data_IF_660088905937
#
_entry.id   IF_660088905937
#
_cell.length_a   1.000
_cell.length_b   1.000
_cell.length_c   1.000
_cell.angle_alpha   90.00
_cell.angle_beta   90.00
_cell.angle_gamma   90.00
#
_symmetry.space_group_name_H-M   'P 1'
#
loop_
_entity.id
_entity.type
_entity.pdbx_description
1 polymer ?
#
# COMPACT_ATOMS: atom_id res chain seq x y z
N UNK A 1 -10.12 -5.90 27.14
CA UNK A 1 -9.31 -5.94 28.85
C UNK A 1 -9.27 -7.55 28.82
N UNK A 2 -10.47 -7.85 29.12
CA UNK A 2 -10.20 -9.51 29.20
C UNK A 2 -9.61 -10.29 28.29
N UNK A 3 -9.04 -10.17 26.98
CA UNK A 3 -8.17 -10.52 25.96
C UNK A 3 -6.67 -10.36 26.76
N UNK A 4 -6.24 -9.81 27.18
CA UNK A 4 -4.96 -8.99 27.86
C UNK A 4 -4.71 -10.35 29.14
N UNK A 5 -5.77 -10.59 29.35
CA UNK A 5 -5.37 -11.66 30.45
C UNK A 5 -5.47 -13.02 29.98
N UNK A 6 -5.66 -13.69 28.74
CA UNK A 6 -5.62 -14.75 28.46
C UNK A 6 -4.61 -15.17 28.20
N UNK A 7 -3.69 -16.62 28.59
CA UNK A 7 -2.58 -16.88 28.99
C UNK A 7 -2.23 -17.62 27.22
N UNK A 8 -3.32 -18.02 26.37
CA UNK A 8 -3.07 -18.78 25.10
C UNK A 8 -2.69 -17.65 24.29
N UNK A 9 -3.18 -16.19 23.96
CA UNK A 9 -3.42 -14.72 23.38
C UNK A 9 -1.87 -14.62 24.19
N UNK A 10 -1.53 -14.18 25.23
CA UNK A 10 -0.18 -13.69 25.47
C UNK A 10 0.83 -14.97 24.94
N UNK A 11 0.81 -16.04 24.74
CA UNK A 11 1.42 -16.98 24.41
C UNK A 11 1.73 -16.75 22.80
N UNK A 12 0.55 -16.39 21.54
CA UNK A 12 0.78 -16.21 20.48
C UNK A 12 1.36 -14.51 20.42
N UNK A 13 1.34 -14.24 20.84
CA UNK A 13 1.88 -12.39 20.81
C UNK A 13 3.25 -12.47 21.37
N UNK A 14 4.14 -13.50 22.33
CA UNK A 14 5.05 -13.58 22.71
C UNK A 14 5.98 -14.28 21.49
N UNK A 15 5.10 -15.56 20.76
CA UNK A 15 6.07 -16.39 19.92
C UNK A 15 5.76 -15.24 18.85
N UNK A 16 5.05 -14.17 18.53
CA UNK A 16 5.08 -13.37 17.02
C UNK A 16 6.45 -12.35 17.46
N UNK A 17 6.56 -11.91 18.62
CA UNK A 17 7.00 -10.60 18.64
C UNK A 17 9.15 -11.51 18.72
N UNK A 18 8.91 -12.65 18.96
CA UNK A 18 10.52 -13.35 18.74
C UNK A 18 11.06 -13.34 17.37
N UNK A 19 9.65 -14.27 16.46
CA UNK A 19 9.84 -14.51 15.28
C UNK A 19 10.09 -12.92 14.46
N UNK A 20 9.59 -11.86 14.89
CA UNK A 20 9.43 -10.55 14.39
C UNK A 20 10.80 -9.81 14.63
N UNK A 21 12.00 -10.34 15.69
CA UNK A 21 12.40 -9.58 16.20
C UNK A 21 13.88 -10.16 15.55
N UNK A 22 13.62 -11.69 15.47
CA UNK A 22 14.59 -12.44 14.61
C UNK A 22 14.86 -12.04 13.28
N UNK A 23 13.36 -11.70 12.32
CA UNK A 23 13.41 -10.80 11.19
C UNK A 23 14.23 -9.98 11.18
N UNK A 24 13.82 -9.14 12.09
CA UNK A 24 14.23 -7.32 12.16
C UNK A 24 15.96 -7.77 11.85
N UNK A 25 16.24 -8.72 13.16
CA UNK A 25 18.08 -8.49 13.25
C UNK A 25 18.53 -9.21 12.09
N UNK A 26 18.01 -10.88 11.09
CA UNK A 26 18.89 -10.91 10.60
C UNK A 26 18.41 -10.58 9.10
N UNK A 27 17.58 -10.08 8.74
CA UNK A 27 16.66 -9.57 7.35
C UNK A 27 16.68 -7.96 7.19
N UNK A 28 16.71 -7.31 8.38
CA UNK A 28 16.12 -5.84 8.64
C UNK A 28 17.03 -5.20 7.36
N UNK A 29 16.46 -4.13 6.82
CA UNK A 29 17.00 -3.18 6.11
C UNK A 29 17.90 -2.17 6.38
N UNK A 30 19.61 -2.28 5.92
CA UNK A 30 20.50 -1.82 6.82
C UNK A 30 20.36 -0.02 6.48
N UNK A 31 19.58 0.51 5.00
CA UNK A 31 19.44 1.90 4.80
C UNK A 31 18.12 2.00 3.94
N UNK A 32 17.80 3.41 3.89
CA UNK A 32 16.60 3.21 3.28
C UNK A 32 17.08 3.91 1.63
N UNK A 33 17.31 2.97 1.08
CA UNK A 33 17.71 3.37 -0.52
C UNK A 33 16.49 3.25 -1.58
N UNK A 34 15.85 2.68 -1.40
CA UNK A 34 14.54 2.91 -1.81
C UNK A 34 13.91 3.84 -2.59
N UNK A 35 12.82 3.73 -3.46
CA UNK A 35 11.46 5.33 -3.58
C UNK A 35 11.11 5.93 -2.35
N UNK A 36 11.70 5.31 -1.51
CA UNK A 36 10.15 5.59 0.19
C UNK A 36 11.75 6.73 0.25
N UNK A 37 13.05 6.20 0.49
CA UNK A 37 14.05 7.12 0.78
C UNK A 37 14.28 8.23 0.16
N UNK A 38 13.89 7.94 -1.09
CA UNK A 38 14.30 9.22 -1.98
C UNK A 38 12.96 10.23 -1.49
N UNK A 39 11.65 10.17 -1.48
CA UNK A 39 10.48 10.58 -1.10
C UNK A 39 10.63 11.19 0.67
N UNK A 40 11.41 10.21 1.39
CA UNK A 40 11.59 10.61 2.35
C UNK A 40 12.65 12.19 2.63
N UNK A 41 14.03 11.95 1.60
CA UNK A 41 14.63 13.40 1.66
C UNK A 41 14.17 14.07 1.28
N UNK A 42 13.78 13.94 0.36
CA UNK A 42 12.81 15.20 -0.76
C UNK A 42 11.66 15.79 0.35
N UNK A 43 10.77 15.25 0.85
CA UNK A 43 10.26 15.69 1.91
C UNK A 43 10.87 16.85 3.26
N UNK A 44 11.78 15.82 3.58
CA UNK A 44 12.98 16.51 4.29
C UNK A 44 13.17 18.15 3.99
N UNK A 45 14.09 17.76 2.94
CA UNK A 45 14.80 19.01 2.94
C UNK A 45 14.18 20.12 2.17
N UNK A 46 13.18 19.43 0.82
CA UNK A 46 13.05 20.41 -0.02
C UNK A 46 11.67 20.38 0.21
N UNK A 47 10.65 19.93 1.47
CA UNK A 47 9.08 19.98 1.73
C UNK A 47 8.11 19.77 0.53
N UNK A 48 8.46 18.87 -0.92
CA UNK A 48 8.18 18.47 -1.67
C UNK A 48 8.38 16.85 -1.26
N UNK A 49 6.62 15.95 -1.92
CA UNK A 49 6.72 14.64 -1.67
C UNK A 49 7.18 14.68 -3.28
N UNK A 50 8.34 14.08 -3.83
CA UNK A 50 9.01 13.66 -4.61
C UNK A 50 9.63 12.51 -5.02
N UNK A 51 9.20 11.18 -5.76
CA UNK A 51 10.33 10.70 -5.98
C UNK A 51 11.78 10.41 -7.07
N UNK A 52 11.50 11.69 -7.64
CA UNK A 52 12.58 11.63 -8.52
C UNK A 52 13.11 13.22 -8.93
N UNK A 53 14.23 13.50 -8.94
CA UNK A 53 14.70 14.51 -9.53
C UNK A 53 14.79 14.60 -10.85
N UNK A 54 14.60 15.85 -11.77
CA UNK A 54 15.30 15.93 -13.15
C UNK A 54 16.25 17.40 -12.97
N UNK A 55 17.50 17.39 -13.51
CA UNK A 55 18.64 17.96 -13.39
C UNK A 55 18.80 18.98 -11.71
N UNK A 56 18.74 17.52 -10.84
CA UNK A 56 18.65 18.19 -9.56
C UNK A 56 17.35 18.97 -8.66
N UNK A 57 16.58 18.71 -9.76
CA UNK A 57 15.10 19.53 -8.70
C UNK A 57 14.05 18.29 -8.74
N UNK A 58 13.55 18.51 -7.75
CA UNK A 58 13.04 17.45 -7.28
C UNK A 58 11.49 17.77 -8.10
N UNK A 59 10.78 16.64 -8.68
CA UNK A 59 9.86 16.89 -9.37
C UNK A 59 7.99 16.69 -8.35
N UNK A 60 7.29 17.33 -8.04
CA UNK A 60 6.09 16.74 -7.18
C UNK A 60 5.40 15.69 -7.75
N UNK A 61 5.36 14.82 -6.98
CA UNK A 61 5.09 13.12 -7.21
C UNK A 61 3.59 12.99 -7.32
N UNK A 62 2.80 12.44 -7.98
CA UNK A 62 1.73 11.62 -7.98
C UNK A 62 1.11 10.08 -8.26
N UNK A 63 2.88 9.18 -8.34
CA UNK A 63 3.01 7.74 -8.71
C UNK A 63 2.76 7.53 -7.71
N UNK A 64 3.53 7.94 -6.53
CA UNK A 64 3.70 6.94 -5.03
C UNK A 64 1.88 7.88 -4.26
N UNK A 65 1.39 7.05 -3.37
CA UNK A 65 0.53 7.55 -2.42
C UNK A 65 1.28 7.86 -1.50
N UNK A 66 0.85 9.20 -0.45
CA UNK A 66 1.41 10.26 0.09
C UNK A 66 1.80 9.74 1.78
N UNK A 67 0.92 8.69 2.44
CA UNK A 67 0.97 7.97 3.42
C UNK A 67 1.91 7.60 4.02
N UNK A 68 2.56 6.52 3.45
CA UNK A 68 4.17 6.28 4.27
C UNK A 68 5.29 6.84 4.07
N UNK A 69 5.20 7.71 3.14
CA UNK A 69 6.95 9.06 3.72
C UNK A 69 6.11 9.84 4.40
N UNK A 70 5.09 10.13 4.48
CA UNK A 70 4.57 11.06 5.34
C UNK A 70 4.90 10.06 6.70
N UNK A 71 4.80 9.01 7.23
CA UNK A 71 5.02 8.54 8.30
C UNK A 71 6.65 8.12 8.86
N UNK A 72 7.34 7.77 7.58
CA UNK A 72 8.36 7.72 7.79
C UNK A 72 9.11 9.44 8.05
N UNK A 73 8.43 10.08 7.34
CA UNK A 73 9.24 11.47 7.92
C UNK A 73 8.86 12.13 9.44
N UNK A 74 7.34 11.68 9.98
CA UNK A 74 7.12 11.78 11.31
C UNK A 74 7.84 11.22 12.35
N UNK A 75 8.30 9.72 11.90
CA UNK A 75 9.29 9.22 12.96
C UNK A 75 10.31 9.67 12.72
N UNK A 76 10.95 10.50 11.44
CA UNK A 76 12.38 10.55 11.54
C UNK A 76 12.44 12.29 11.98
N UNK A 77 11.41 12.95 12.55
CA UNK A 77 11.69 14.45 12.95
C UNK A 77 12.43 14.12 14.23
N UNK A 78 11.80 13.71 15.14
CA UNK A 78 13.07 13.54 16.48
C UNK A 78 14.43 13.03 16.38
N UNK A 79 14.83 12.80 15.42
CA UNK A 79 15.74 12.00 15.07
C UNK A 79 16.61 12.46 14.26
N UNK A 80 18.19 13.33 14.67
CA UNK A 80 18.80 14.36 13.73
C UNK A 80 19.71 13.41 13.14
N UNK A 81 20.54 12.01 13.35
CA UNK A 81 21.19 10.71 12.72
C UNK A 81 20.36 9.51 12.48
N UNK A 82 21.06 9.19 11.53
CA UNK A 82 20.62 7.94 10.95
C UNK A 82 20.60 6.89 11.78
N UNK A 83 21.57 6.56 12.46
CA UNK A 83 21.73 5.83 13.44
C UNK A 83 20.39 5.22 14.48
N UNK A 84 19.44 6.93 14.67
CA UNK A 84 18.43 6.22 15.51
C UNK A 84 17.38 6.06 15.19
N UNK A 85 16.98 6.62 13.75
CA UNK A 85 16.06 6.56 12.96
C UNK A 85 15.55 5.28 12.79
N UNK A 86 16.76 4.59 12.20
CA UNK A 86 16.23 3.27 11.40
C UNK A 86 15.50 2.18 12.45
N UNK A 87 16.40 2.13 13.40
CA UNK A 87 15.57 1.23 14.46
C UNK A 87 14.70 1.97 15.51
N UNK A 88 14.38 2.94 14.91
CA UNK A 88 13.00 3.59 15.83
C UNK A 88 11.36 2.94 14.67
N UNK A 89 12.33 3.16 13.39
CA UNK A 89 11.01 2.68 12.17
C UNK A 89 10.83 1.19 12.87
N UNK A 90 12.21 0.25 12.64
CA UNK A 90 11.70 -1.21 12.71
C UNK A 90 10.91 -1.29 14.13
N UNK A 91 11.35 -0.59 15.77
CA UNK A 91 10.23 -0.82 16.31
C UNK A 91 8.83 -0.44 16.47
N UNK A 92 8.57 0.84 15.72
CA UNK A 92 7.29 1.00 15.48
C UNK A 92 6.47 0.18 14.27
N UNK A 93 6.95 -0.09 13.26
CA UNK A 93 6.63 -1.54 12.55
C UNK A 93 6.31 -2.85 13.72
N UNK A 94 7.29 -3.01 14.80
CA UNK A 94 7.04 -4.75 15.07
C UNK A 94 5.86 -4.26 16.56
N UNK A 95 5.26 -2.96 17.20
CA UNK A 95 4.98 -2.37 17.71
C UNK A 95 3.33 -2.47 16.84
N UNK A 96 3.14 -2.06 15.54
CA UNK A 96 2.10 -2.07 14.66
C UNK A 96 1.74 -3.47 14.07
N UNK A 97 2.97 -4.20 13.79
CA UNK A 97 2.46 -6.02 13.63
C UNK A 97 2.01 -6.65 14.88
N UNK A 98 2.50 -6.25 15.92
CA UNK A 98 1.86 -7.01 17.12
C UNK A 98 0.31 -6.37 17.53
N UNK A 99 -0.03 -5.14 16.94
CA UNK A 99 -1.06 -4.82 17.44
C UNK A 99 -1.86 -5.31 15.88
N UNK A 100 -1.43 -5.47 14.81
CA UNK A 100 -2.40 -6.44 14.50
C UNK A 100 -2.66 -7.32 14.22
N UNK A 101 -2.15 -8.19 15.40
CA UNK A 101 -2.38 -9.83 16.32
C UNK A 101 -3.62 -9.42 16.58
N UNK A 102 -3.39 -8.69 17.71
CA UNK A 102 -4.54 -8.27 18.32
C UNK A 102 -5.95 -8.16 17.94
N UNK A 103 -5.51 -7.18 16.87
CA UNK A 103 -7.33 -6.65 15.85
C UNK A 103 -7.67 -8.15 14.87
N UNK A 104 -6.53 -9.20 14.54
CA UNK A 104 -6.64 -9.79 13.76
C UNK A 104 -8.14 -11.34 14.54
N UNK A 105 -7.05 -11.01 15.80
CA UNK A 105 -7.69 -12.70 17.23
C UNK A 105 -9.36 -11.45 17.52
N UNK A 106 -9.65 -10.22 17.42
CA UNK A 106 -10.51 -9.46 17.49
C UNK A 106 -11.89 -9.31 16.31
N UNK A 107 -11.23 -9.56 15.10
CA UNK A 107 -12.24 -9.68 13.98
C UNK A 107 -12.67 -11.39 14.39
N UNK A 108 -11.58 -12.16 14.16
CA UNK A 108 -12.20 -13.99 13.94
C UNK A 108 -12.87 -13.87 15.60
N UNK A 109 -13.06 -13.40 16.86
CA UNK A 109 -13.74 -13.72 17.62
C UNK A 109 -15.25 -13.22 16.85
N UNK A 110 -15.33 -12.24 16.42
CA UNK A 110 -16.80 -11.83 15.30
C UNK A 110 -17.37 -12.68 14.87
N UNK A 111 -16.73 -13.65 14.06
CA UNK A 111 -17.11 -14.62 13.01
C UNK A 111 -16.88 -15.74 13.51
N UNK A 112 -16.13 -16.40 14.04
CA UNK A 112 -15.67 -17.87 14.28
C UNK A 112 -15.71 -17.59 16.19
N UNK A 113 -15.81 -19.61 16.11
CA UNK A 113 -15.92 -19.75 17.61
C UNK A 113 -14.18 -19.53 18.22
N UNK A 114 -14.77 -19.52 19.36
CA UNK A 114 -12.99 -19.00 20.16
C UNK A 114 -11.53 -20.12 19.72
N UNK A 115 -12.09 -21.43 19.53
CA UNK A 115 -11.25 -22.00 19.28
C UNK A 115 -10.70 -21.83 17.49
N UNK A 116 -11.71 -21.75 16.59
CA UNK A 116 -10.81 -20.95 15.62
C UNK A 116 -10.43 -19.90 15.43
N UNK A 117 -10.94 -19.20 16.47
CA UNK A 117 -9.76 -17.79 16.39
C UNK A 117 -8.93 -17.58 16.76
N UNK A 118 -8.74 -18.71 17.80
CA UNK A 118 -7.10 -18.69 18.07
C UNK A 118 -6.50 -19.56 17.13
N UNK A 119 -6.54 -20.32 16.03
CA UNK A 119 -5.89 -21.25 15.05
C UNK A 119 -5.77 -20.07 14.04
N UNK A 120 -6.92 -19.35 13.59
CA UNK A 120 -6.91 -18.28 12.60
C UNK A 120 -5.31 -16.71 13.12
N UNK A 121 -5.76 -16.91 14.11
CA UNK A 121 -4.42 -15.90 15.24
C UNK A 121 -3.36 -16.66 14.99
N UNK A 122 -2.92 -17.88 15.49
CA UNK A 122 -1.56 -18.24 14.93
C UNK A 122 -1.15 -18.37 13.63
N UNK A 123 -2.15 -18.76 12.87
CA UNK A 123 -1.91 -18.81 11.35
C UNK A 123 -1.24 -17.45 10.98
N UNK A 124 -2.33 -16.55 11.21
CA UNK A 124 -1.91 -15.01 10.89
C UNK A 124 -0.09 -14.26 11.50
N UNK A 125 -0.19 -14.63 12.32
CA UNK A 125 1.37 -14.56 13.46
C UNK A 125 2.20 -15.46 12.87
N UNK A 126 2.23 -16.76 12.73
CA UNK A 126 3.69 -17.08 11.96
C UNK A 126 3.10 -17.51 10.52
N UNK A 127 2.43 -16.32 9.96
CA UNK A 127 2.56 -16.19 8.31
C UNK A 127 4.13 -15.63 7.93
N UNK A 128 4.75 -16.47 6.95
CA UNK A 128 6.29 -16.09 6.62
C UNK A 128 6.15 -14.46 6.27
N UNK A 129 5.30 -14.42 5.42
CA UNK A 129 5.52 -12.68 4.57
C UNK A 129 5.19 -11.67 5.81
N UNK A 130 4.17 -11.83 6.47
CA UNK A 130 3.97 -11.05 7.82
C UNK A 130 5.27 -10.66 8.73
N UNK A 131 5.74 -11.81 8.71
CA UNK A 131 7.20 -11.54 9.65
C UNK A 131 7.59 -11.06 9.19
N UNK A 132 8.76 -11.40 7.96
CA UNK A 132 9.67 -10.59 6.98
C UNK A 132 9.01 -8.87 6.54
N UNK A 133 7.70 -8.77 6.67
CA UNK A 133 7.47 -7.53 5.97
C UNK A 133 8.02 -6.49 7.28
N UNK A 134 8.04 -7.00 8.51
CA UNK A 134 8.52 -6.31 9.84
C UNK A 134 9.74 -5.73 9.55
N UNK A 135 10.61 -6.56 8.93
CA UNK A 135 12.26 -6.22 8.59
C UNK A 135 12.28 -5.04 7.61
N UNK A 136 11.40 -5.58 6.74
CA UNK A 136 11.38 -4.21 6.18
C UNK A 136 10.93 -2.89 5.47
N UNK A 137 11.81 -2.11 5.33
CA UNK A 137 11.25 -0.39 5.30
C UNK A 137 10.07 -0.54 4.12
N UNK A 138 9.16 -0.94 4.11
CA UNK A 138 8.18 -0.87 3.06
C UNK A 138 6.56 -0.63 3.34
N UNK A 139 5.72 -0.62 3.09
CA UNK A 139 4.14 0.36 3.49
C UNK A 139 3.61 -0.96 3.98
N UNK A 140 4.43 -2.51 3.65
CA UNK A 140 3.22 -3.28 3.86
C UNK A 140 2.62 -3.26 5.13
N UNK A 141 3.68 -3.43 6.38
CA UNK A 141 3.64 -3.62 7.44
C UNK A 141 2.73 -2.53 8.26
N UNK A 142 2.20 -1.25 7.56
CA UNK A 142 1.18 -0.30 7.61
C UNK A 142 -0.05 -0.24 6.90
N UNK A 143 0.04 -0.99 5.88
CA UNK A 143 -0.93 -2.00 5.26
C UNK A 143 -2.26 -2.77 6.10
N UNK A 144 -0.79 -4.03 6.28
CA UNK A 144 -2.00 -5.07 6.99
C UNK A 144 -2.49 -4.15 8.26
N UNK A 145 -1.87 -3.19 9.37
CA UNK A 145 -2.36 -2.98 10.61
C UNK A 145 -3.97 -1.98 9.95
N UNK A 146 -3.79 -1.23 9.03
CA UNK A 146 -4.94 -0.13 8.46
C UNK A 146 -5.80 -1.28 7.57
N UNK A 147 -5.25 -2.42 7.28
CA UNK A 147 -6.25 -3.39 6.65
C UNK A 147 -7.64 -3.93 7.68
N UNK A 148 -6.48 -4.47 8.79
CA UNK A 148 -7.33 -4.75 10.06
C UNK A 148 -8.01 -3.79 10.55
N UNK A 149 -8.02 -2.66 10.84
CA UNK A 149 -8.18 -1.58 11.06
C UNK A 149 -10.11 -1.36 10.53
N UNK A 150 -10.12 -1.29 8.86
CA UNK A 150 -10.72 -1.50 8.06
C UNK A 150 -11.65 -2.34 8.74
N UNK A 151 -11.40 -3.38 8.27
CA UNK A 151 -12.59 -4.82 8.65
C UNK A 151 -12.56 -4.62 10.17
N UNK A 152 -11.95 -4.49 11.16
CA UNK A 152 -12.98 -4.43 12.81
C UNK A 152 -13.93 -3.21 12.52
N UNK A 153 -13.35 -2.04 11.66
CA UNK A 153 -14.44 -1.10 12.16
C UNK A 153 -15.54 -0.94 11.34
N UNK A 154 -15.26 -1.83 9.96
CA UNK A 154 -16.33 -2.03 9.31
C UNK A 154 -17.63 -3.38 9.99
N UNK A 155 -17.05 -4.36 10.61
CA UNK A 155 -17.74 -5.08 11.78
C UNK A 155 -18.65 -4.16 12.23
N UNK A 156 -18.07 -3.56 12.92
CA UNK A 156 -18.64 -2.97 14.23
C UNK A 156 -19.85 -1.35 13.36
N UNK A 157 -18.98 -1.22 12.70
CA UNK A 157 -20.41 -0.13 11.83
C UNK A 157 -21.88 -0.96 11.60
N UNK A 158 -21.16 -1.89 10.34
CA UNK A 158 -22.53 -2.88 9.98
C UNK A 158 -23.19 -3.71 11.28
N UNK A 159 -22.97 -3.55 12.45
CA UNK A 159 -23.85 -4.49 13.92
C UNK A 159 -24.53 -3.18 13.62
N UNK A 160 -23.52 -2.40 14.48
CA UNK A 160 -24.86 -0.54 14.68
C UNK A 160 -23.76 0.61 14.07
N UNK A 161 -25.02 0.89 12.78
CA UNK A 161 -24.32 2.02 12.47
C UNK A 161 -24.69 3.76 13.53
N UNK A 162 -23.62 4.08 13.95
CA UNK A 162 -23.95 4.65 15.05
C UNK A 162 -22.74 6.12 14.65
N UNK A 163 -22.43 7.52 15.29
CA UNK A 163 -21.49 7.86 15.06
C UNK A 163 -20.21 7.80 15.03
N UNK A 164 -19.90 6.86 16.21
CA UNK A 164 -18.31 6.68 16.29
C UNK A 164 -18.18 5.32 15.56
N UNK A 165 -18.89 4.30 15.53
CA UNK A 165 -18.71 3.33 14.28
C UNK A 165 -17.97 3.99 13.19
N UNK A 166 -18.98 5.23 12.36
CA UNK A 166 -18.82 6.01 11.49
C UNK A 166 -17.73 6.93 11.39
N UNK A 167 -17.16 7.32 12.32
CA UNK A 167 -15.98 7.83 12.45
C UNK A 167 -14.71 6.85 12.52
N UNK A 168 -14.28 5.41 12.67
CA UNK A 168 -13.51 4.96 13.03
C UNK A 168 -13.76 4.50 11.61
N UNK A 169 -14.54 4.07 11.07
CA UNK A 169 -14.55 3.84 9.90
C UNK A 169 -14.40 4.33 8.33
N UNK A 170 -14.91 5.71 8.65
CA UNK A 170 -14.33 6.55 7.72
C UNK A 170 -12.53 7.18 7.80
N UNK A 171 -11.93 7.41 8.95
CA UNK A 171 -10.76 7.17 9.58
C UNK A 171 -9.96 6.41 9.06
N UNK A 172 -9.91 4.95 9.60
CA UNK A 172 -9.64 3.78 8.46
C UNK A 172 -9.19 3.70 7.34
N UNK A 173 -10.56 4.08 6.83
CA UNK A 173 -10.77 3.78 5.43
C UNK A 173 -10.18 5.26 4.87
N UNK A 174 -9.77 6.11 5.09
CA UNK A 174 -9.14 7.08 4.17
C UNK A 174 -7.41 7.26 4.41
N UNK A 175 -7.20 6.43 5.81
CA UNK A 175 -5.99 6.17 5.83
C UNK A 175 -5.07 5.34 5.11
N UNK A 176 -6.34 3.99 4.92
CA UNK A 176 -6.13 3.07 3.62
C UNK A 176 -5.87 3.74 2.63
N UNK A 177 -6.69 4.80 2.06
CA UNK A 177 -6.70 4.93 0.36
C UNK A 177 -5.68 6.07 0.24
N UNK A 178 -5.09 6.89 1.00
CA UNK A 178 -4.30 7.23 1.58
C UNK A 178 -2.47 6.27 1.29
N UNK A 179 -2.81 5.18 1.48
CA UNK A 179 -1.83 4.43 2.17
C UNK A 179 -1.81 3.73 0.48
N UNK A 180 -2.98 3.43 -0.29
CA UNK A 180 -2.91 2.59 -1.40
C UNK A 180 -4.16 3.07 -2.01
N UNK A 181 -4.17 4.25 -3.20
CA UNK A 181 -5.30 4.57 -3.88
C UNK A 181 -6.51 3.34 -4.16
N UNK A 182 -5.78 2.05 -4.96
CA UNK A 182 -6.59 0.78 -5.06
C UNK A 182 -7.51 0.81 -3.48
N UNK A 183 -7.56 0.81 -2.90
CA UNK A 183 -8.55 0.51 -1.47
C UNK A 183 -9.67 1.23 -1.54
N UNK A 184 -9.64 2.22 -2.54
CA UNK A 184 -10.81 3.03 -2.93
C UNK A 184 -12.05 2.82 -3.27
N UNK A 185 -11.87 1.77 -4.41
CA UNK A 185 -12.92 0.49 -4.93
C UNK A 185 -13.32 -0.72 -3.81
N UNK A 186 -12.65 -1.18 -2.94
CA UNK A 186 -13.05 -1.96 -1.65
C UNK A 186 -13.86 -1.28 -0.89
N UNK A 187 -13.67 -0.11 -0.52
CA UNK A 187 -14.28 0.95 0.30
C UNK A 187 -15.56 0.95 -0.04
N UNK A 188 -15.93 1.52 -1.54
CA UNK A 188 -17.15 1.64 -1.98
C UNK A 188 -18.00 0.45 -2.28
N UNK A 189 -17.18 -0.57 -2.13
CA UNK A 189 -18.03 -2.21 -2.24
C UNK A 189 -18.42 -1.76 -0.81
N UNK A 190 -17.45 -2.28 0.01
CA UNK A 190 -18.09 -2.26 1.41
C UNK A 190 -19.43 -1.57 1.55
N UNK A 191 -19.07 -0.25 1.51
CA UNK A 191 -20.58 0.97 1.42
C UNK A 191 -21.76 0.59 1.05
N UNK A 192 -21.63 0.18 -0.43
CA UNK A 192 -22.57 -0.32 -1.13
C UNK A 192 -23.72 -1.44 -0.86
N UNK A 193 -22.64 -2.49 -0.18
CA UNK A 193 -22.61 -3.75 0.20
C UNK A 193 -23.78 -3.81 1.79
N UNK A 194 -23.21 -2.56 2.48
CA UNK A 194 -24.09 -2.10 3.73
C UNK A 194 -24.96 -1.46 3.76
N UNK A 195 -25.32 -0.69 2.39
CA UNK A 195 -26.56 -0.03 1.81
C UNK A 195 -27.53 -1.11 1.92
N UNK A 196 -27.11 -1.47 1.01
CA UNK A 196 -28.45 -3.03 0.41
C UNK A 196 -28.82 -3.83 1.69
N UNK A 197 -27.85 -4.24 2.54
CA UNK A 197 -28.31 -5.09 3.96
C UNK A 197 -29.26 -4.45 4.61
N UNK A 198 -28.43 -2.87 4.83
CA UNK A 198 -29.24 -2.09 6.21
C UNK A 198 -30.07 -1.21 6.15
N UNK A 199 -30.56 -0.85 5.06
CA UNK A 199 -31.11 0.36 4.25
C UNK A 199 -31.34 1.59 4.73
N UNK A 200 -30.25 1.94 5.84
CA UNK A 200 -29.88 3.37 6.42
C UNK A 200 -28.75 4.18 5.61
N UNK A 201 -29.64 4.12 3.94
CA UNK A 201 -28.63 5.22 3.34
C UNK A 201 -28.15 6.36 3.44
N UNK A 202 -29.47 6.78 3.96
CA UNK A 202 -27.87 8.70 4.62
C UNK A 202 -27.66 8.14 5.46
N UNK A 203 -27.65 7.28 6.52
CA UNK A 203 -26.36 7.32 7.56
C UNK A 203 -24.86 6.95 6.84
N UNK A 204 -25.21 5.99 6.22
CA UNK A 204 -23.98 5.62 4.88
C UNK A 204 -23.01 6.04 4.15
N UNK A 205 -24.28 7.24 3.30
CA UNK A 205 -23.84 8.26 2.36
C UNK A 205 -22.94 9.33 3.44
N UNK A 206 -23.53 9.64 4.60
CA UNK A 206 -22.89 10.59 5.16
C UNK A 206 -20.93 9.91 5.82
N UNK A 207 -21.65 8.43 6.01
CA UNK A 207 -20.08 8.03 5.84
C UNK A 207 -19.23 8.35 5.17
N UNK A 208 -19.88 7.61 4.03
CA UNK A 208 -18.83 8.01 2.63
C UNK A 208 -18.29 9.55 2.59
N UNK A 209 -19.24 10.41 2.50
CA UNK A 209 -18.92 11.80 2.83
C UNK A 209 -17.89 12.28 3.79
N UNK A 210 -17.79 11.63 4.72
CA UNK A 210 -16.82 12.05 5.66
C UNK A 210 -15.19 11.24 5.38
N UNK A 211 -15.49 10.07 4.58
CA UNK A 211 -14.73 9.71 3.73
C UNK A 211 -13.51 10.25 2.81
N UNK A 212 -14.59 11.23 2.11
CA UNK A 212 -14.22 11.95 0.73
C UNK A 212 -13.24 13.28 1.49
N UNK A 213 -14.21 13.35 2.62
CA UNK A 213 -13.51 14.79 3.89
C UNK A 213 -12.17 14.70 3.88
N UNK A 214 -11.94 13.64 4.63
CA UNK A 214 -10.80 12.83 5.37
C UNK A 214 -9.02 13.01 3.84
N UNK A 215 -9.76 12.36 2.90
CA UNK A 215 -9.13 12.13 1.68
C UNK A 215 -8.89 13.60 0.72
N UNK A 216 -10.12 14.62 0.62
CA UNK A 216 -10.06 15.86 -0.13
C UNK A 216 -8.43 16.44 0.10
N UNK A 217 -8.50 16.98 1.02
CA UNK A 217 -6.63 17.75 0.88
C UNK A 217 -5.68 16.93 0.17
N UNK A 218 -5.50 15.79 0.21
CA UNK A 218 -4.64 15.25 -0.82
C UNK A 218 -5.02 15.34 -2.09
N UNK A 219 -6.41 15.08 -2.69
CA UNK A 219 -6.73 15.32 -3.90
C UNK A 219 -7.02 17.24 -4.49
N UNK A 220 -7.19 17.88 -3.58
CA UNK A 220 -7.06 19.49 -3.48
C UNK A 220 -5.42 19.65 -4.10
N UNK A 221 -4.61 19.24 -3.31
CA UNK A 221 -3.38 19.35 -3.77
C UNK A 221 -2.93 18.76 -5.32
N UNK A 222 -3.30 17.29 -5.42
CA UNK A 222 -3.08 16.79 -6.97
C UNK A 222 -3.82 17.84 -7.84
N UNK A 223 -4.94 18.36 -7.59
CA UNK A 223 -6.20 19.01 -8.65
C UNK A 223 -5.39 20.32 -8.82
N UNK A 224 -4.13 20.93 -8.02
CA UNK A 224 -3.70 22.45 -7.69
C UNK A 224 -2.43 22.06 -8.76
N UNK A 225 -1.97 20.65 -8.86
CA UNK A 225 0.02 20.66 -9.15
C UNK A 225 -0.63 20.38 -10.84
N UNK A 226 -1.15 19.26 -10.74
CA UNK A 226 -1.23 18.16 -11.72
C UNK A 226 -2.46 18.82 -12.82
N UNK A 227 -4.01 19.13 -12.31
CA UNK A 227 -5.31 19.50 -12.74
C UNK A 227 -6.15 18.14 -12.74
N UNK A 228 -5.99 17.12 -11.74
CA UNK A 228 -6.15 16.07 -11.75
C UNK A 228 -7.01 15.52 -10.92
N UNK A 229 -8.41 15.25 -10.70
CA UNK A 229 -8.78 14.20 -9.12
C UNK A 229 -8.42 13.11 -9.39
N UNK A 230 -7.39 12.81 -8.68
CA UNK A 230 -6.99 11.53 -8.31
C UNK A 230 -5.97 11.07 -7.25
N UNK A 231 -5.46 10.17 -6.63
CA UNK A 231 -4.50 10.24 -5.45
C UNK A 231 -3.46 9.79 -5.97
N UNK A 232 -3.45 8.73 -7.25
CA UNK A 232 -2.12 8.30 -7.47
C UNK A 232 -2.49 7.58 -9.15
N UNK A 233 -1.52 8.00 -10.07
CA UNK A 233 -1.16 8.25 -11.47
C UNK A 233 -0.05 7.11 -11.73
N UNK A 234 -0.12 5.90 -11.70
CA UNK A 234 0.70 4.85 -12.00
C UNK A 234 0.23 3.57 -12.91
N UNK A 235 -1.19 4.12 -13.32
CA UNK A 235 -1.82 3.10 -13.47
C UNK A 235 -1.33 2.64 -15.42
N UNK A 236 -0.79 3.12 -15.88
CA UNK A 236 0.22 3.52 -17.19
C UNK A 236 1.06 2.27 -16.98
N UNK A 237 2.15 2.74 -15.69
CA UNK A 237 3.69 2.03 -15.58
C UNK A 237 3.08 0.78 -15.42
N UNK A 238 2.44 0.17 -14.38
CA UNK A 238 1.84 -1.16 -13.71
C UNK A 238 1.19 -1.99 -14.91
N UNK A 239 0.25 -0.81 -16.02
CA UNK A 239 -0.20 -2.04 -17.30
C UNK A 239 0.69 -2.57 -18.40
N UNK A 240 1.61 -1.54 -18.43
CA UNK A 240 2.79 -1.76 -19.66
C UNK A 240 3.72 -3.09 -18.54
N UNK A 241 4.41 -2.69 -17.30
CA UNK A 241 5.17 -3.88 -16.44
C UNK A 241 4.74 -5.20 -16.27
N UNK A 242 3.21 -5.10 -16.59
CA UNK A 242 2.65 -6.92 -16.62
C UNK A 242 1.92 -6.98 -18.03
N UNK A 243 2.02 -5.97 -18.74
CA UNK A 243 1.89 -6.76 -20.67
C UNK A 243 2.82 -5.79 -21.84
N UNK A 244 4.18 -6.56 -21.55
CA UNK A 244 4.80 -6.21 -23.14
C UNK A 244 4.94 -7.35 -23.14
N UNK A 245 5.67 -6.94 -24.12
CA UNK A 245 6.39 -8.81 -25.19
C UNK A 245 7.17 -9.92 -24.41
N UNK A 246 7.87 -8.97 -23.93
CA UNK A 246 9.11 -10.01 -22.76
C UNK A 246 8.31 -10.49 -21.31
N UNK A 247 7.30 -9.82 -20.78
CA UNK A 247 6.25 -10.15 -19.60
C UNK A 247 6.54 -11.74 -19.58
N UNK A 248 6.91 -12.00 -18.49
CA UNK A 248 6.29 -13.40 -17.95
C UNK A 248 5.88 -13.49 -16.63
N UNK A 249 5.17 -14.75 -16.37
CA UNK A 249 4.18 -15.02 -15.60
C UNK A 249 4.44 -14.47 -13.86
N UNK A 250 5.86 -15.21 -13.76
CA UNK A 250 6.25 -14.46 -12.36
C UNK A 250 7.15 -13.13 -12.05
N UNK A 251 7.13 -12.40 -13.46
CA UNK A 251 7.69 -10.99 -14.01
C UNK A 251 9.57 -11.07 -13.76
N UNK A 252 9.92 -10.55 -14.67
CA UNK A 252 11.05 -10.49 -14.29
C UNK A 252 11.68 -9.42 -13.27
N UNK A 253 12.93 -9.51 -13.14
CA UNK A 253 13.47 -8.80 -11.70
C UNK A 253 13.71 -7.86 -12.54
N UNK A 254 13.74 -7.50 -13.61
CA UNK A 254 14.38 -6.26 -14.42
C UNK A 254 12.94 -4.72 -14.12
N UNK A 255 13.30 -4.76 -13.14
CA UNK A 255 12.34 -3.20 -12.73
C UNK A 255 12.69 -1.79 -13.38
N UNK A 256 14.42 -1.37 -13.52
CA UNK A 256 14.59 -0.17 -14.06
C UNK A 256 14.64 -0.25 -15.59
N UNK A 257 13.87 -1.82 -16.55
CA UNK A 257 14.65 -1.67 -17.65
C UNK A 257 13.31 -1.91 -19.00
N UNK A 258 12.07 -2.31 -18.41
CA UNK A 258 11.15 -1.99 -19.37
C UNK A 258 11.27 -0.76 -20.17
N UNK A 259 11.34 0.40 -19.39
CA UNK A 259 11.52 2.03 -20.20
C UNK A 259 12.74 1.72 -21.46
N UNK A 260 13.72 1.15 -21.32
CA UNK A 260 14.89 0.48 -22.04
C UNK A 260 14.54 -0.48 -23.10
N UNK A 261 14.22 -1.17 -22.88
CA UNK A 261 13.78 -2.62 -23.88
C UNK A 261 13.22 -2.10 -24.88
N UNK A 262 11.79 -0.83 -24.21
CA UNK A 262 11.36 -0.45 -25.69
C UNK A 262 11.32 0.78 -26.36
N UNK A 263 12.10 0.71 -27.40
CA UNK A 263 12.83 1.75 -28.04
C UNK A 263 11.94 3.23 -28.70
N UNK A 264 10.74 2.74 -28.73
CA UNK A 264 9.32 4.03 -28.58
C UNK A 264 9.49 4.50 -27.57
N UNK A 265 9.52 3.60 -26.58
CA UNK A 265 9.26 4.31 -25.18
C UNK A 265 10.08 5.30 -24.74
N UNK A 266 11.82 4.89 -24.50
CA UNK A 266 12.67 5.17 -24.46
C UNK A 266 12.59 6.29 -25.23
N UNK A 267 12.28 6.94 -26.58
CA UNK A 267 12.82 7.84 -27.07
C UNK A 267 11.72 9.05 -26.47
N UNK A 268 10.34 8.50 -26.24
CA UNK A 268 9.08 9.48 -25.98
C UNK A 268 9.66 10.00 -24.56
N UNK A 269 10.40 9.09 -24.11
CA UNK A 269 10.36 9.48 -22.43
C UNK A 269 11.99 10.22 -22.43
N UNK A 270 12.53 10.22 -23.23
CA UNK A 270 14.22 11.07 -23.08
C UNK A 270 13.17 12.60 -23.78
N UNK A 271 12.49 12.76 -24.99
CA UNK A 271 11.92 13.72 -25.14
C UNK A 271 11.15 14.19 -24.34
N UNK A 272 10.41 13.56 -23.41
CA UNK A 272 9.84 14.44 -21.98
C UNK A 272 10.81 14.54 -21.26
N UNK A 273 11.92 13.97 -21.06
CA UNK A 273 13.13 14.54 -19.69
C UNK A 273 14.11 15.78 -20.32
N UNK A 274 13.65 16.09 -21.89
CA UNK A 274 14.48 17.43 -22.06
C UNK A 274 13.91 18.56 -21.91
N UNK A 275 12.43 18.82 -21.37
CA UNK A 275 11.49 19.16 -21.32
C UNK A 275 11.74 20.21 -19.80
N UNK A 276 12.94 19.44 -19.25
CA UNK A 276 13.02 19.81 -17.64
C UNK A 276 12.21 19.41 -17.01
N UNK A 277 12.47 19.83 -15.47
CA UNK A 277 11.92 19.83 -14.28
C UNK A 277 9.95 20.28 -14.13
N UNK A 278 8.83 19.80 -14.96
CA UNK A 278 7.73 20.36 -15.11
C UNK A 278 6.91 19.60 -14.40
N UNK A 279 5.85 20.37 -13.62
CA UNK A 279 4.68 19.50 -12.18
C UNK A 279 4.44 18.42 -12.77
N UNK A 280 3.93 18.19 -14.31
CA UNK A 280 3.58 17.39 -14.43
C UNK A 280 4.05 16.36 -15.16
N UNK A 281 5.85 16.09 -15.18
CA UNK A 281 6.14 14.88 -15.62
C UNK A 281 5.69 13.76 -15.23
N UNK A 282 5.51 13.42 -14.20
CA UNK A 282 4.90 12.25 -13.80
C UNK A 282 3.59 11.66 -14.39
N UNK A 283 2.48 12.31 -14.75
CA UNK A 283 1.30 12.41 -15.19
C UNK A 283 1.56 11.79 -17.04
N UNK A 284 2.54 12.66 -17.59
CA UNK A 284 3.01 12.60 -18.86
C UNK A 284 3.44 11.19 -19.18
N UNK A 285 4.68 10.82 -18.47
CA UNK A 285 5.51 9.59 -18.23
C UNK A 285 3.96 8.69 -18.09
N UNK A 286 3.18 8.59 -16.97
CA UNK A 286 1.85 7.52 -17.19
C UNK A 286 1.19 7.38 -18.33
N UNK A 287 1.28 8.46 -18.98
CA UNK A 287 0.05 8.28 -20.21
C UNK A 287 0.54 7.95 -21.53
N UNK A 288 1.90 8.07 -21.62
CA UNK A 288 3.30 7.17 -22.52
C UNK A 288 3.50 6.16 -22.21
N UNK A 289 3.64 5.55 -21.10
CA UNK A 289 3.43 4.20 -20.46
C UNK A 289 2.23 3.48 -21.01
N UNK A 290 1.05 4.14 -20.73
CA UNK A 290 -0.41 3.32 -21.02
C UNK A 290 -0.70 3.75 -22.45
N UNK A 291 -0.20 4.41 -23.02
CA UNK A 291 -0.39 4.24 -24.53
C UNK A 291 0.47 3.00 -25.56
N UNK A 292 1.42 2.89 -24.16
CA UNK A 292 2.50 1.77 -25.41
C UNK A 292 1.85 0.02 -24.68
N UNK A 293 1.39 0.28 -23.31
CA UNK A 293 0.77 -1.42 -23.13
C UNK A 293 -0.49 -1.06 -23.96
N UNK A 294 -1.37 -0.46 -23.77
CA UNK A 294 -2.86 -0.79 -25.21
C UNK A 294 -2.03 -0.83 -26.48
N UNK A 295 -1.22 -0.74 -26.81
CA UNK A 295 -1.04 -1.09 -28.43
C UNK A 295 -0.60 -2.79 -28.19
N UNK A 296 0.52 -2.67 -27.35
CA UNK A 296 0.31 -4.51 -26.96
C UNK A 296 -0.47 -5.06 -26.74
N UNK A 297 -1.33 -4.85 -25.72
CA UNK A 297 -2.95 -5.36 -25.54
C UNK A 297 -3.61 -5.61 -26.52
N UNK A 298 -3.75 -4.35 -27.56
CA UNK A 298 -4.72 -4.68 -28.89
C UNK A 298 -3.59 -5.39 -29.65
N UNK A 299 -3.02 -5.27 -29.70
CA UNK A 299 -1.89 -6.14 -30.85
C UNK A 299 -2.30 -7.89 -31.14
N UNK A 300 -2.33 -8.10 -29.58
CA UNK A 300 -2.46 -9.84 -29.19
C UNK A 300 -3.44 -9.80 -28.02
N UNK A 301 -5.01 -9.37 -28.03
CA UNK A 301 -5.17 -9.44 -26.59
C UNK A 301 -5.35 -11.41 -26.23
N UNK A 302 -5.70 -11.80 -26.36
CA UNK A 302 -5.71 -13.59 -26.47
C UNK A 302 -4.36 -13.54 -25.27
N UNK A 303 -3.26 -13.49 -25.97
CA UNK A 303 -2.11 -13.51 -25.31
C UNK A 303 -2.11 -12.99 -24.02
N UNK A 304 -2.33 -12.09 -23.69
CA UNK A 304 -2.45 -10.96 -22.37
C UNK A 304 -3.79 -11.65 -22.05
N UNK A 305 -5.05 -11.82 -22.47
CA UNK A 305 -6.01 -12.43 -21.47
C UNK A 305 -5.50 -13.84 -20.80
N UNK A 306 -4.41 -14.66 -21.63
CA UNK A 306 -3.96 -15.74 -20.88
C UNK A 306 -3.22 -15.40 -20.04
N UNK A 307 -2.12 -14.50 -20.35
CA UNK A 307 -0.88 -14.12 -18.90
C UNK A 307 -1.82 -13.45 -17.42
N UNK A 308 -3.02 -13.06 -18.06
CA UNK A 308 -3.48 -12.67 -16.91
C UNK A 308 -4.50 -13.64 -16.17
N UNK A 309 -4.79 -14.52 -16.37
CA UNK A 309 -5.10 -16.08 -15.64
C UNK A 309 -4.24 -16.83 -15.08
N UNK A 310 -2.78 -16.66 -15.99
CA UNK A 310 -1.51 -17.61 -15.57
C UNK A 310 -1.32 -16.63 -14.49
N UNK A 311 -1.16 -15.31 -14.46
CA UNK A 311 -0.52 -14.85 -12.97
C UNK A 311 -2.11 -14.65 -12.24
N UNK A 312 -3.03 -14.88 -12.02
CA UNK A 312 -4.21 -15.28 -10.93
C UNK A 312 -3.44 -16.59 -10.65
N UNK A 313 -3.09 -17.58 -11.16
CA UNK A 313 -2.72 -19.17 -10.56
C UNK A 313 -1.39 -18.84 -10.03
N UNK A 314 -0.54 -18.15 -9.97
CA UNK A 314 0.38 -17.23 -9.65
C UNK A 314 0.49 -16.54 -8.35
N UNK A 315 -0.15 -15.83 -8.39
CA UNK A 315 -0.70 -15.20 -7.78
C UNK A 315 -1.24 -15.97 -6.22
N UNK A 316 -1.50 -16.45 -6.16
CA UNK A 316 -2.70 -18.35 -5.48
C UNK A 316 -1.78 -19.50 -4.60
N UNK A 317 -0.88 -19.62 -5.53
CA UNK A 317 -0.11 -20.53 -5.10
C UNK A 317 1.67 -20.11 -5.25
N UNK A 318 2.20 -20.98 -4.33
CA UNK A 318 3.43 -20.22 -4.43
C UNK A 318 4.61 -21.11 -5.04
N UNK A 319 5.28 -20.56 -6.33
CA UNK A 319 5.60 -21.14 -7.14
C UNK A 319 7.84 -21.27 -6.53
N UNK A 320 7.92 -22.50 -6.25
CA UNK A 320 9.22 -22.70 -5.44
C UNK A 320 10.51 -22.45 -6.62
N UNK A 321 10.33 -21.86 -7.69
CA UNK A 321 11.17 -21.99 -9.15
C UNK A 321 11.49 -20.33 -9.24
N UNK A 322 10.59 -19.64 -8.32
CA UNK A 322 10.62 -18.11 -8.45
C UNK A 322 11.83 -17.56 -8.48
N UNK A 323 12.56 -16.57 -9.00
CA UNK A 323 13.52 -16.12 -8.88
C UNK A 323 13.43 -14.86 -8.14
N UNK A 324 12.33 -14.29 -7.11
CA UNK A 324 12.39 -13.38 -6.85
C UNK A 324 13.38 -13.99 -5.21
N UNK A 325 13.81 -13.13 -4.84
CA UNK A 325 14.46 -13.31 -3.23
C UNK A 325 14.02 -13.52 -2.16
#
# INVERSE_FOLDING_TARGET
MKLFLDKKFLIIVFVGIIFRGFAIYFMGDNEVDNEWGIMLNNLDQNQILSVRSIDGIPVPNIFMPPLYPVFLYLIKIPFSSYDYYLPAVFLIQLIMSVFSIYLIQKIFEEIFTLKESYLGTVIFTLFPLNIYAVSQISSITLQILLINLFLLSFIQFFKKINFYNSLFLSISSALLILLRGEFFVFVIFSLIFAAFKKRKILKIFFTGMLILLLVSPYIYRNYNIFGVITITKSFGYNLLKGNHPNTVVEGTGMFGVVEKIIPDVEKELNVLAAMGPIPKHDLLKDKILLNQALVYIKADPIKYLKLYFQKLFSFIFIDFNSSYP
#
